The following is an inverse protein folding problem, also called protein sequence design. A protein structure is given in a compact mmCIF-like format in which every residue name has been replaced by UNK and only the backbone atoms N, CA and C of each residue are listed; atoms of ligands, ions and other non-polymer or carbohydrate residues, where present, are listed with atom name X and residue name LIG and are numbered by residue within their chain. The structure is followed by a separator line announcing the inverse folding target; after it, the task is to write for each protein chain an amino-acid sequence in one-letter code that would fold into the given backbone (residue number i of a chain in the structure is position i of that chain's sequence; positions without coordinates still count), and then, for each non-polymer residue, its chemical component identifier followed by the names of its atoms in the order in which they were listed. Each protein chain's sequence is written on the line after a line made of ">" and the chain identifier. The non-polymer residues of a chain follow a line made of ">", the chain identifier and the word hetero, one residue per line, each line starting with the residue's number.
data_IF_637656910045
#
_entry.id   IF_637656910045
#
_cell.length_a   1.000
_cell.length_b   1.000
_cell.length_c   1.000
_cell.angle_alpha   90.00
_cell.angle_beta   90.00
_cell.angle_gamma   90.00
#
_symmetry.space_group_name_H-M   'P 1'
#
loop_
_entity.id
_entity.type
_entity.pdbx_description
1 polymer ?
#
# COMPACT_ATOMS: atom_id res chain seq x y z
N UNK A 1 1.43 -18.52 -14.11
CA UNK A 1 0.84 -18.37 -12.32
C UNK A 1 2.44 -18.21 -11.67
N UNK A 2 3.51 -18.58 -11.60
CA UNK A 2 5.19 -17.67 -11.19
C UNK A 2 5.02 -15.95 -11.42
N UNK A 3 4.74 -15.74 -12.30
CA UNK A 3 4.81 -14.45 -12.59
C UNK A 3 3.48 -13.76 -11.89
N UNK A 4 2.73 -14.42 -11.45
CA UNK A 4 1.52 -13.74 -11.39
C UNK A 4 1.31 -13.99 -9.18
N UNK A 5 2.19 -14.85 -9.14
CA UNK A 5 2.58 -15.13 -7.61
C UNK A 5 3.78 -14.05 -7.12
N UNK A 6 4.52 -13.36 -8.58
CA UNK A 6 5.12 -12.56 -7.79
C UNK A 6 4.70 -10.93 -8.44
N UNK A 7 4.25 -10.94 -8.76
CA UNK A 7 3.58 -9.19 -9.39
C UNK A 7 3.17 -8.40 -8.37
N UNK A 8 2.53 -9.36 -7.19
CA UNK A 8 1.97 -8.40 -5.97
C UNK A 8 3.09 -8.05 -4.71
N UNK A 9 4.25 -8.37 -4.78
CA UNK A 9 5.70 -7.95 -4.43
C UNK A 9 5.67 -6.72 -4.94
N UNK A 10 5.37 -6.16 -6.28
CA UNK A 10 5.58 -4.62 -6.91
C UNK A 10 4.72 -3.35 -5.95
N UNK A 11 3.93 -3.74 -4.98
CA UNK A 11 3.71 -3.19 -3.99
C UNK A 11 4.58 -2.73 -2.84
N UNK A 12 5.55 -3.42 -3.03
CA UNK A 12 6.88 -2.66 -1.88
C UNK A 12 7.62 -1.61 -2.87
N UNK A 13 7.48 -1.71 -3.91
CA UNK A 13 8.57 -0.48 -4.63
C UNK A 13 7.59 0.47 -5.54
N UNK A 14 6.57 0.45 -5.14
CA UNK A 14 5.50 1.56 -6.02
C UNK A 14 4.58 2.05 -4.99
N UNK A 15 4.16 3.53 -5.12
CA UNK A 15 3.55 3.75 -3.98
C UNK A 15 1.56 3.71 -4.58
N UNK A 16 1.13 2.72 -3.68
CA UNK A 16 -0.12 2.63 -3.54
C UNK A 16 -1.24 3.89 -3.81
N UNK A 17 -1.14 4.68 -3.38
CA UNK A 17 -2.01 6.00 -3.21
C UNK A 17 -0.73 7.04 -3.51
N UNK A 18 -0.92 8.29 -4.07
CA UNK A 18 -0.50 10.04 -4.20
C UNK A 18 -1.75 10.66 -3.53
N UNK A 19 -1.17 11.51 -2.49
CA UNK A 19 -2.52 12.66 -2.19
C UNK A 19 -1.64 13.58 -2.54
N UNK A 20 -2.05 14.87 -3.21
CA UNK A 20 -1.79 16.13 -3.27
C UNK A 20 -2.76 16.81 -2.97
N UNK A 21 -2.11 18.42 -2.45
CA UNK A 21 -3.00 19.25 -1.43
C UNK A 21 -2.99 20.49 -2.11
N UNK A 22 -3.65 20.96 -2.68
CA UNK A 22 -3.29 22.35 -3.87
C UNK A 22 -4.05 23.29 -2.45
N UNK A 23 -3.32 24.41 -2.49
CA UNK A 23 -3.59 25.72 -1.91
C UNK A 23 -3.36 27.16 -2.22
N UNK A 24 -4.22 28.28 -1.90
CA UNK A 24 -3.44 29.43 -2.56
C UNK A 24 -2.37 29.85 -1.81
N UNK A 25 -2.26 29.30 -0.45
CA UNK A 25 -0.57 29.84 0.29
C UNK A 25 0.57 28.38 0.18
N UNK A 26 0.38 27.88 -0.97
CA UNK A 26 1.37 26.68 -0.93
C UNK A 26 2.02 27.21 -2.93
N UNK A 27 3.05 27.40 -2.90
CA UNK A 27 3.48 27.74 -3.89
C UNK A 27 3.33 26.89 -5.02
N UNK A 28 4.10 25.48 -4.29
CA UNK A 28 4.32 24.04 -4.63
C UNK A 28 3.10 23.59 -4.13
N UNK A 29 2.29 22.46 -4.94
CA UNK A 29 1.47 21.73 -3.90
C UNK A 29 2.24 20.89 -2.97
N UNK A 30 1.30 20.45 -1.96
CA UNK A 30 2.19 19.69 -0.52
C UNK A 30 1.15 18.20 -1.39
N UNK A 31 2.37 16.90 -0.99
CA UNK A 31 1.86 16.21 -1.50
C UNK A 31 2.31 14.75 -0.53
N UNK A 32 1.92 13.92 -0.34
CA UNK A 32 2.36 12.23 0.35
C UNK A 32 1.90 11.14 -0.56
N UNK A 33 2.61 10.32 -0.75
CA UNK A 33 2.58 8.96 -0.93
C UNK A 33 2.51 8.08 0.25
N UNK A 34 1.62 7.25 -0.02
CA UNK A 34 0.78 6.00 0.97
C UNK A 34 1.82 4.57 -0.19
N UNK A 35 2.74 4.22 0.78
CA UNK A 35 3.29 2.53 0.68
C UNK A 35 2.72 1.57 1.13
N UNK A 36 2.82 0.63 0.78
CA UNK A 36 1.90 -0.70 1.46
C UNK A 36 2.78 -0.70 3.14
N UNK A 37 3.42 -0.11 3.40
CA UNK A 37 4.29 -0.40 5.02
C UNK A 37 4.46 1.51 5.82
N UNK A 38 4.82 2.49 4.87
CA UNK A 38 5.07 3.15 5.10
C UNK A 38 3.99 4.95 4.53
N UNK A 39 4.05 6.07 5.11
CA UNK A 39 3.91 7.39 4.33
C UNK A 39 5.20 7.65 4.19
N UNK A 40 5.42 8.50 2.60
CA UNK A 40 6.47 9.31 2.09
C UNK A 40 5.72 10.60 1.51
N UNK A 41 6.89 11.74 1.90
CA UNK A 41 6.88 12.82 1.57
C UNK A 41 7.34 12.88 -0.22
N UNK A 42 6.11 13.41 -0.90
CA UNK A 42 6.30 13.84 -2.17
C UNK A 42 7.26 14.99 -2.50
N UNK A 43 6.98 16.11 -1.50
CA UNK A 43 8.36 16.71 -1.81
C UNK A 43 9.08 16.54 0.01
N UNK A 44 10.13 17.13 -0.22
CA UNK A 44 10.74 17.48 1.43
C UNK A 44 9.83 18.13 2.05
N UNK A 45 9.67 17.61 2.87
CA UNK A 45 8.95 17.90 4.65
C UNK A 45 7.60 18.56 4.32
N UNK A 46 6.92 18.15 3.17
CA UNK A 46 5.49 18.02 2.82
C UNK A 46 4.62 16.99 4.06
N UNK A 47 4.57 16.30 4.59
CA UNK A 47 3.89 15.47 5.74
C UNK A 47 4.12 16.45 7.20
N UNK A 48 5.27 17.23 7.24
CA UNK A 48 5.26 17.98 7.77
C UNK A 48 4.06 19.33 8.01
N UNK A 49 4.55 19.55 6.79
CA UNK A 49 3.96 21.20 7.04
C UNK A 49 2.23 20.86 6.77
N UNK A 50 1.87 19.09 6.22
CA UNK A 50 0.56 19.23 5.73
C UNK A 50 -0.11 18.98 7.51
N UNK A 51 0.93 18.09 8.54
CA UNK A 51 0.46 18.10 9.87
C UNK A 51 0.36 19.68 10.29
N UNK A 52 1.44 20.33 10.52
CA UNK A 52 1.19 22.01 10.60
C UNK A 52 -0.22 22.83 10.29
N UNK A 53 -0.65 22.18 8.96
CA UNK A 53 -1.79 22.41 8.17
C UNK A 53 -3.05 22.07 9.32
N UNK A 54 -3.08 20.62 9.41
CA UNK A 54 -3.97 19.91 10.17
C UNK A 54 -4.50 21.09 11.45
N UNK A 55 -3.01 21.03 12.56
CA UNK A 55 -3.23 21.28 13.39
C UNK A 55 -4.11 22.83 13.55
N UNK A 56 -3.81 23.63 12.37
CA UNK A 56 -4.62 25.09 12.32
C UNK A 56 -5.79 24.93 11.89
N UNK A 57 -6.25 23.83 11.05
CA UNK A 57 -7.67 23.79 10.87
C UNK A 57 -8.34 22.67 11.96
N UNK A 58 -7.98 21.90 12.78
CA UNK A 58 -8.42 21.06 13.53
C UNK A 58 -8.34 19.56 13.01
N UNK A 59 -7.75 19.66 12.42
CA UNK A 59 -7.60 17.97 12.00
C UNK A 59 -6.58 16.93 12.54
N UNK A 60 -6.63 15.87 12.85
CA UNK A 60 -5.22 15.29 13.53
C UNK A 60 -4.48 14.82 12.17
N UNK A 61 -3.12 14.75 13.14
CA UNK A 61 -2.24 14.46 12.93
C UNK A 61 -2.37 13.28 12.44
N UNK A 62 -1.52 13.63 10.98
CA UNK A 62 -0.79 11.90 10.01
C UNK A 62 0.19 11.33 10.69
N UNK A 63 -0.53 10.02 11.41
CA UNK A 63 -0.21 9.31 12.53
C UNK A 63 1.39 8.50 11.72
N UNK A 64 2.67 8.38 12.01
CA UNK A 64 3.82 7.64 11.73
C UNK A 64 3.27 6.27 11.04
N UNK A 65 2.70 5.87 11.53
CA UNK A 65 2.35 4.30 11.23
C UNK A 65 0.45 3.89 11.37
N UNK A 66 0.00 2.89 11.34
CA UNK A 66 -1.13 2.50 11.30
C UNK A 66 -1.25 0.41 11.33
N UNK A 67 -1.67 0.27 11.89
CA UNK A 67 -1.57 -1.52 11.82
C UNK A 67 -1.13 -2.36 10.54
N UNK A 68 -1.82 -1.58 9.83
CA UNK A 68 -2.22 -1.89 8.52
C UNK A 68 -0.55 -1.92 7.62
N UNK A 69 0.31 -1.27 7.87
CA UNK A 69 1.59 -1.23 7.80
C UNK A 69 2.42 -2.68 8.47
N UNK A 70 1.95 -3.14 8.64
CA UNK A 70 2.23 -4.63 9.20
C UNK A 70 1.50 -5.47 9.28
N UNK A 71 0.25 -5.50 8.86
CA UNK A 71 -1.13 -6.51 8.46
C UNK A 71 -0.77 -6.95 6.86
N UNK A 72 -0.48 -5.49 5.69
CA UNK A 72 -1.05 -5.56 4.39
C UNK A 72 0.76 -6.34 4.00
N UNK A 73 1.86 -5.81 4.04
CA UNK A 73 3.45 -6.26 3.63
C UNK A 73 3.60 -8.08 4.25
N UNK A 74 2.78 -8.46 5.32
CA UNK A 74 3.07 -9.80 6.07
C UNK A 74 1.87 -10.78 4.79
N UNK A 75 0.82 -9.88 4.63
CA UNK A 75 -0.31 -10.94 3.75
C UNK A 75 0.11 -11.12 2.50
N UNK A 76 1.03 -9.93 1.90
CA UNK A 76 1.00 -9.92 0.33
C UNK A 76 2.18 -10.88 0.36
N UNK A 77 3.23 -11.06 1.44
CA UNK A 77 4.58 -11.81 0.98
C UNK A 77 3.98 -13.67 1.37
N UNK A 78 3.12 -13.41 2.60
CA UNK A 78 2.88 -14.99 2.77
C UNK A 78 1.56 -15.33 1.50
N UNK A 79 1.07 -14.69 0.77
CA UNK A 79 0.14 -15.11 -0.20
C UNK A 79 1.13 -15.53 -1.74
N UNK A 80 1.86 -14.16 -2.09
CA UNK A 80 3.02 -14.55 -2.80
C UNK A 80 3.80 -16.06 -2.57
N UNK A 81 4.16 -16.43 -1.35
CA UNK A 81 5.35 -17.37 -1.49
C UNK A 81 4.23 -18.75 -1.62
N UNK A 82 2.62 -18.47 -1.05
CA UNK A 82 1.71 -19.99 -1.02
C UNK A 82 1.64 -19.45 -2.65
N UNK A 83 1.41 -18.57 -3.07
CA UNK A 83 1.41 -18.93 -4.98
C UNK A 83 2.49 -19.46 -5.61
N UNK A 84 3.44 -18.90 -5.31
CA UNK A 84 4.92 -19.80 -5.85
C UNK A 84 5.55 -21.43 -5.14
N UNK A 85 4.66 -21.32 -4.23
CA UNK A 85 4.65 -23.06 -3.76
C UNK A 85 3.65 -24.01 -4.60
N UNK A 86 2.34 -23.08 -4.93
CA UNK A 86 1.14 -23.78 -5.66
C UNK A 86 1.45 -24.16 -7.16
N UNK A 87 2.23 -22.75 -7.78
CA UNK A 87 2.32 -22.73 -8.82
C UNK A 87 3.84 -24.10 -9.48
N UNK A 88 4.87 -24.27 -8.33
CA UNK A 88 5.83 -25.61 -8.71
C UNK A 88 5.14 -26.97 -8.66
N UNK A 89 3.90 -27.01 -7.60
CA UNK A 89 3.12 -28.03 -7.75
C UNK A 89 2.16 -27.99 -9.29
N UNK A 90 1.85 -27.65 -10.21
CA UNK A 90 0.95 -27.65 -11.47
C UNK A 90 -0.33 -28.10 -11.21
N UNK A 91 -0.99 -27.86 -9.87
CA UNK A 91 -2.37 -28.40 -10.05
C UNK A 91 -3.61 -27.00 -10.51
N UNK A 92 -4.47 -27.05 -11.55
CA UNK A 92 -5.26 -26.12 -11.54
C UNK A 92 -6.30 -25.79 -10.40
N UNK A 93 -6.52 -26.82 -10.11
CA UNK A 93 -8.04 -26.86 -8.45
C UNK A 93 -6.72 -26.07 -7.52
N UNK A 94 -5.70 -26.18 -6.83
CA UNK A 94 -4.84 -25.60 -6.60
C UNK A 94 -4.66 -24.08 -7.15
N UNK A 95 -4.51 -23.61 -7.69
CA UNK A 95 -4.07 -22.55 -8.60
C UNK A 95 -5.78 -21.46 -8.30
N UNK A 96 -6.75 -22.45 -8.71
CA UNK A 96 -8.26 -21.86 -8.72
C UNK A 96 -8.53 -21.35 -7.00
N UNK A 97 -7.76 -22.47 -5.86
CA UNK A 97 -8.17 -21.91 -4.46
C UNK A 97 -7.54 -20.48 -4.19
N UNK A 98 -6.14 -20.35 -4.64
CA UNK A 98 -5.13 -19.58 -4.70
C UNK A 98 -5.66 -18.35 -5.12
N UNK A 99 -6.53 -18.72 -6.34
CA UNK A 99 -7.17 -17.09 -7.38
C UNK A 99 -8.08 -16.46 -6.44
N UNK A 100 -8.94 -17.59 -6.02
CA UNK A 100 -10.67 -17.31 -5.11
C UNK A 100 -9.84 -16.49 -3.86
N UNK A 101 -8.97 -17.21 -3.16
CA UNK A 101 -8.31 -16.11 -2.28
C UNK A 101 -7.56 -15.19 -2.40
N UNK A 102 -6.81 -14.38 -3.39
CA UNK A 102 -6.83 -13.07 -3.71
C UNK A 102 -7.59 -12.24 -4.02
N UNK A 103 -8.84 -12.74 -4.75
CA UNK A 103 -9.80 -11.92 -5.04
C UNK A 103 -10.35 -11.71 -3.32
N UNK A 104 -10.86 -12.73 -2.24
CA UNK A 104 -11.62 -11.95 -1.35
C UNK A 104 -10.56 -11.06 -1.07
N UNK A 105 -9.30 -11.50 -0.66
CA UNK A 105 -8.08 -10.65 0.12
C UNK A 105 -8.00 -8.81 -0.75
N UNK A 106 -8.26 -8.82 -1.85
CA UNK A 106 -8.02 -7.76 -2.49
C UNK A 106 -9.43 -6.99 -2.57
N UNK A 107 -10.24 -7.74 -2.64
CA UNK A 107 -11.80 -6.76 -2.08
C UNK A 107 -12.28 -6.51 -0.96
N UNK A 108 -11.49 -6.80 -0.57
CA UNK A 108 -11.31 -6.77 1.39
C UNK A 108 -10.34 -5.65 1.60
N UNK A 109 -9.77 -5.20 0.42
CA UNK A 109 -8.56 -4.06 0.64
C UNK A 109 -7.20 -4.18 0.91
N UNK A 110 -6.68 -5.28 0.66
CA UNK A 110 -5.14 -5.96 0.91
C UNK A 110 -4.88 -6.52 -0.64
#
# INVERSE_FOLDING_TARGET
>A
MLVAALLPLGLFLFPLWKITLEAPQYPTPLGMYIYINDFSDANPHDIKNINLMNHYVGMKYIPEAIPEFKIFPAGIIITSILGLLIAFKGNYKWFLFWFILMLVLSTAGL
#
